data_IF_100071160476
#
_entry.id   IF_100071160476
#
_cell.length_a   1.000
_cell.length_b   1.000
_cell.length_c   1.000
_cell.angle_alpha   90.00
_cell.angle_beta   90.00
_cell.angle_gamma   90.00
#
_symmetry.space_group_name_H-M   'P 1'
#
loop_
_entity.id
_entity.type
_entity.pdbx_description
1 polymer ?
#
# COMPACT_ATOMS: atom_id res chain seq x y z
N UNK A 1 -23.45 -8.76 -35.66
CA UNK A 1 -21.58 -8.95 -35.78
C UNK A 1 -21.57 -8.39 -37.24
N UNK A 2 -20.32 -6.78 -36.54
CA UNK A 2 -19.97 -5.65 -37.55
C UNK A 2 -18.81 -6.52 -37.70
N UNK A 3 -18.90 -6.85 -39.24
CA UNK A 3 -17.78 -7.16 -40.07
C UNK A 3 -16.31 -5.71 -39.92
N UNK A 4 -15.53 -6.25 -38.58
CA UNK A 4 -14.92 -5.41 -38.32
C UNK A 4 -14.08 -4.83 -39.63
N UNK A 5 -13.73 -3.80 -40.22
CA UNK A 5 -13.00 -3.01 -41.16
C UNK A 5 -11.33 -3.78 -41.23
N UNK A 6 -10.66 -4.26 -42.10
CA UNK A 6 -8.91 -5.03 -41.88
C UNK A 6 -9.01 -3.56 -41.44
N UNK A 7 -8.57 -2.48 -41.48
CA UNK A 7 -7.65 -1.19 -40.62
C UNK A 7 -7.97 -1.45 -39.02
N UNK A 8 -9.16 -1.56 -38.77
CA UNK A 8 -9.21 -1.85 -37.17
C UNK A 8 -8.71 -2.85 -36.55
N UNK A 9 -8.54 -4.30 -37.12
CA UNK A 9 -7.76 -5.03 -36.90
C UNK A 9 -6.51 -4.91 -36.71
N UNK A 10 -5.94 -4.11 -38.07
CA UNK A 10 -4.39 -3.71 -38.40
C UNK A 10 -4.02 -2.67 -37.47
N UNK A 11 -5.19 -2.02 -36.39
CA UNK A 11 -4.75 -0.94 -35.74
C UNK A 11 -4.59 -1.63 -34.06
N UNK A 12 -5.84 -2.83 -33.75
CA UNK A 12 -5.73 -3.31 -33.28
C UNK A 12 -4.67 -4.07 -32.83
N UNK A 13 -3.98 -4.44 -33.98
CA UNK A 13 -2.59 -5.66 -34.08
C UNK A 13 -1.45 -4.76 -33.66
N UNK A 14 -1.30 -3.77 -34.14
CA UNK A 14 -0.36 -2.63 -33.83
C UNK A 14 -0.14 -2.49 -32.15
N UNK A 15 -1.54 -1.99 -32.06
CA UNK A 15 -1.57 -1.34 -30.27
C UNK A 15 -1.17 -2.53 -29.59
N UNK A 16 -1.53 -3.84 -29.86
CA UNK A 16 -1.07 -5.18 -29.21
C UNK A 16 0.39 -5.48 -29.16
N UNK A 17 1.01 -5.39 -30.08
CA UNK A 17 2.01 -5.31 -30.58
C UNK A 17 3.23 -4.09 -29.27
N UNK A 18 2.71 -2.99 -29.75
CA UNK A 18 3.82 -1.80 -29.27
C UNK A 18 3.22 -2.23 -27.69
N UNK A 19 1.75 -2.32 -26.57
CA UNK A 19 1.72 -2.29 -25.83
C UNK A 19 2.55 -3.74 -25.00
N UNK A 20 2.54 -4.96 -25.98
CA UNK A 20 3.36 -6.11 -25.11
C UNK A 20 4.90 -6.05 -25.54
N UNK A 21 5.37 -4.87 -26.42
CA UNK A 21 7.06 -4.98 -26.52
C UNK A 21 7.25 -3.79 -25.24
N UNK A 22 6.24 -2.45 -24.71
CA UNK A 22 6.50 -1.43 -24.16
C UNK A 22 6.09 -2.37 -22.63
N UNK A 23 5.35 -3.40 -22.25
CA UNK A 23 5.33 -4.47 -21.25
C UNK A 23 6.68 -5.16 -21.03
N UNK A 24 7.07 -5.68 -22.32
CA UNK A 24 8.44 -6.65 -21.68
C UNK A 24 9.61 -5.78 -21.90
N UNK A 25 9.51 -4.42 -22.34
CA UNK A 25 10.98 -3.63 -22.19
C UNK A 25 10.71 -3.08 -20.38
N UNK A 26 9.60 -2.52 -19.86
CA UNK A 26 9.58 -2.35 -18.69
C UNK A 26 10.00 -3.54 -17.55
N UNK A 27 9.86 -4.74 -17.80
CA UNK A 27 9.64 -5.85 -17.24
C UNK A 27 11.50 -6.16 -17.03
N UNK A 28 11.90 -5.82 -18.34
CA UNK A 28 13.50 -6.30 -18.43
C UNK A 28 14.17 -5.52 -18.01
N UNK A 29 13.82 -3.91 -17.90
CA UNK A 29 15.08 -2.82 -17.33
C UNK A 29 14.44 -2.26 -16.24
N UNK A 30 13.71 -2.68 -15.30
CA UNK A 30 12.94 -2.02 -14.27
C UNK A 30 12.63 -2.89 -13.20
N UNK A 31 12.07 -4.10 -14.06
CA UNK A 31 10.96 -4.98 -12.71
C UNK A 31 12.49 -5.84 -12.40
N UNK A 32 12.96 -6.93 -13.49
CA UNK A 32 14.11 -7.75 -13.04
C UNK A 32 14.83 -7.80 -11.85
N UNK A 33 15.30 -6.87 -12.02
CA UNK A 33 16.59 -5.82 -11.36
C UNK A 33 16.20 -6.09 -9.41
N UNK A 34 15.25 -4.90 -8.62
CA UNK A 34 13.75 -4.90 -8.14
C UNK A 34 13.39 -6.51 -8.18
N UNK A 35 12.76 -7.32 -8.63
CA UNK A 35 12.16 -8.54 -8.14
C UNK A 35 13.23 -9.34 -7.66
N UNK A 36 14.68 -9.50 -8.54
CA UNK A 36 15.76 -10.22 -7.60
C UNK A 36 15.97 -10.45 -6.33
N UNK A 37 15.90 -8.91 -6.19
CA UNK A 37 17.20 -8.55 -4.57
C UNK A 37 15.16 -8.63 -3.47
N UNK A 38 13.78 -8.36 -4.48
CA UNK A 38 13.05 -8.34 -3.35
C UNK A 38 12.00 -9.20 -3.39
N UNK A 39 12.30 -10.52 -4.44
CA UNK A 39 11.24 -11.08 -4.57
C UNK A 39 10.89 -12.14 -3.39
N UNK A 40 12.34 -12.60 -2.97
CA UNK A 40 11.81 -14.00 -1.31
C UNK A 40 11.01 -13.01 -0.42
N UNK A 41 11.31 -11.53 -0.23
CA UNK A 41 10.52 -10.79 1.04
C UNK A 41 9.12 -10.93 0.33
N UNK A 42 9.08 -10.43 -0.52
CA UNK A 42 7.11 -10.24 -1.61
C UNK A 42 6.59 -11.25 -1.66
N UNK A 43 6.81 -12.80 -1.65
CA UNK A 43 6.20 -14.17 -1.49
C UNK A 43 5.68 -14.30 -0.35
N UNK A 44 6.57 -13.92 0.50
CA UNK A 44 6.35 -14.23 2.21
C UNK A 44 4.98 -12.98 2.26
N UNK A 45 5.23 -11.67 2.14
CA UNK A 45 4.40 -10.61 2.53
C UNK A 45 2.86 -11.46 1.71
N UNK A 46 2.82 -11.25 0.47
CA UNK A 46 1.46 -12.10 -0.49
C UNK A 46 1.75 -13.27 -0.38
N UNK A 47 1.77 -14.20 0.65
CA UNK A 47 1.48 -15.30 0.58
C UNK A 47 0.08 -15.73 0.71
N UNK A 48 -0.57 -15.15 1.04
CA UNK A 48 -2.19 -15.09 1.47
C UNK A 48 -3.04 -14.58 -0.30
N UNK A 49 -2.44 -13.93 -0.41
CA UNK A 49 -2.42 -13.09 -2.18
C UNK A 49 -2.48 -14.25 -3.25
N UNK A 50 -1.79 -15.14 -3.22
CA UNK A 50 -1.62 -16.19 -4.04
C UNK A 50 -2.78 -17.71 -4.45
N UNK A 51 -3.00 -17.68 -4.91
CA UNK A 51 -4.04 -18.73 -5.06
C UNK A 51 -3.79 -20.21 -4.68
N UNK A 52 -4.40 -20.94 -3.50
CA UNK A 52 -4.17 -22.16 -3.04
C UNK A 52 -4.21 -23.34 -4.96
N UNK A 53 -3.35 -24.49 -4.83
CA UNK A 53 -3.27 -25.47 -5.67
C UNK A 53 -4.59 -25.88 -5.53
N UNK A 54 -5.29 -25.92 -6.73
CA UNK A 54 -6.25 -26.14 -7.40
C UNK A 54 -6.45 -27.84 -7.15
N UNK A 55 -5.26 -28.57 -8.22
CA UNK A 55 -5.27 -30.05 -7.55
C UNK A 55 -5.27 -30.40 -6.56
N UNK A 56 -4.40 -29.96 -5.71
CA UNK A 56 -4.35 -30.10 -4.11
C UNK A 56 -6.02 -30.01 -3.03
N UNK A 57 -6.35 -28.78 -3.28
CA UNK A 57 -6.93 -28.46 -2.33
C UNK A 57 -8.32 -27.36 -2.86
N UNK A 58 -8.53 -28.33 -3.59
CA UNK A 58 -9.96 -27.77 -4.67
C UNK A 58 -11.37 -27.02 -4.19
N UNK A 59 -11.56 -27.17 -2.56
CA UNK A 59 -12.43 -26.49 -1.95
C UNK A 59 -11.87 -25.06 -1.15
N UNK A 60 -10.70 -25.38 -0.91
CA UNK A 60 -10.10 -24.31 -0.67
C UNK A 60 -9.54 -22.88 -1.26
N UNK A 61 -9.36 -23.80 -2.90
CA UNK A 61 -9.25 -22.90 -4.41
C UNK A 61 -10.52 -21.81 -4.33
N UNK A 62 -11.78 -22.73 -4.24
CA UNK A 62 -13.52 -22.17 -4.53
C UNK A 62 -13.54 -21.22 -3.39
N UNK A 63 -13.08 -21.37 -1.91
CA UNK A 63 -13.57 -20.51 -1.18
C UNK A 63 -12.57 -19.09 -1.56
N UNK A 64 -11.06 -19.54 -1.74
CA UNK A 64 -10.48 -18.52 -1.92
C UNK A 64 -10.69 -17.37 -3.38
N UNK A 65 -11.19 -18.17 -4.08
CA UNK A 65 -11.73 -17.36 -5.18
C UNK A 65 -13.08 -16.99 -4.85
N UNK A 66 -13.84 -17.36 -4.50
CA UNK A 66 -15.37 -16.17 -3.71
C UNK A 66 -14.96 -15.37 -3.14
N UNK A 67 -13.63 -15.37 -1.75
CA UNK A 67 -13.73 -14.38 -1.02
C UNK A 67 -12.57 -13.48 -1.57
N UNK A 68 -11.97 -13.81 -2.65
CA UNK A 68 -11.05 -12.55 -3.44
C UNK A 68 -12.23 -12.19 -4.20
N UNK A 69 -13.20 -12.56 -4.54
CA UNK A 69 -13.57 -11.65 -6.37
C UNK A 69 -15.02 -11.37 -5.45
N UNK A 70 -15.52 -11.70 -4.38
CA UNK A 70 -16.26 -11.01 -3.34
C UNK A 70 -15.61 -9.30 -2.43
N UNK A 71 -14.29 -9.83 -2.29
CA UNK A 71 -13.58 -8.51 -1.59
C UNK A 71 -12.95 -7.75 -2.10
N UNK A 72 -11.82 -7.18 -1.21
CA UNK A 72 -11.67 -5.58 -1.66
C UNK A 72 -11.04 -5.68 -3.44
N UNK A 73 -10.58 -6.87 -4.30
CA UNK A 73 -10.04 -6.65 -5.49
C UNK A 73 -11.05 -5.93 -6.42
N UNK A 74 -12.99 -6.21 -6.02
CA UNK A 74 -14.04 -5.72 -6.38
C UNK A 74 -14.30 -4.49 -6.15
N UNK A 75 -13.74 -4.02 -5.42
CA UNK A 75 -14.17 -2.62 -4.47
C UNK A 75 -14.10 -1.32 -5.17
N UNK A 76 -15.01 -1.54 -6.50
CA UNK A 76 -15.02 -0.23 -7.24
C UNK A 76 -17.17 -0.03 -7.71
N UNK A 77 -17.60 0.97 -7.15
CA UNK A 77 -16.44 2.11 -6.70
C UNK A 77 -16.46 2.02 -4.99
N UNK A 78 -16.60 1.26 -4.00
CA UNK A 78 -17.02 1.12 -2.97
C UNK A 78 -16.96 -0.33 -2.97
N UNK A 79 -16.13 -1.03 -1.99
CA UNK A 79 -16.74 -2.42 -1.25
C UNK A 79 -15.13 -2.51 0.14
N UNK A 80 -15.06 -3.58 0.47
CA UNK A 80 -14.33 -3.71 1.50
C UNK A 80 -14.16 -5.82 1.60
N UNK A 81 -12.60 -5.85 1.95
CA UNK A 81 -12.69 -7.51 2.64
C UNK A 81 -13.48 -7.86 2.83
N UNK A 82 -14.16 -9.55 3.00
CA UNK A 82 -14.51 -10.40 3.45
C UNK A 82 -16.45 -10.12 3.16
N UNK A 83 -16.02 -10.01 1.26
CA UNK A 83 -17.19 -9.31 0.64
C UNK A 83 -18.09 -8.47 0.57
N UNK A 84 -17.40 -7.38 0.78
CA UNK A 84 -17.57 -6.09 1.00
C UNK A 84 -18.27 -5.82 -0.90
N UNK A 85 -17.54 -6.37 -1.82
CA UNK A 85 -17.69 -5.98 -3.30
C UNK A 85 -18.59 -7.40 -3.53
N UNK A 86 -19.84 -7.91 -3.05
CA UNK A 86 -20.40 -9.02 -3.97
C UNK A 86 -21.58 -8.38 -4.89
N UNK A 87 -21.66 -7.11 -4.22
CA UNK A 87 -22.67 -6.70 -5.18
C UNK A 87 -21.97 -5.91 -6.91
N UNK A 88 -20.68 -5.66 -6.88
CA UNK A 88 -20.13 -4.88 -8.04
C UNK A 88 -19.80 -6.51 -8.40
N UNK A 89 -19.17 -7.50 -7.74
CA UNK A 89 -18.98 -9.19 -8.33
C UNK A 89 -20.18 -9.69 -8.87
N UNK A 90 -20.96 -9.84 -8.28
CA UNK A 90 -22.59 -9.84 -9.08
C UNK A 90 -22.89 -8.92 -10.38
N UNK A 91 -22.67 -8.23 -10.62
CA UNK A 91 -22.96 -7.34 -12.00
C UNK A 91 -21.85 -7.77 -12.92
N UNK A 92 -20.47 -7.83 -12.47
CA UNK A 92 -19.61 -8.13 -13.57
C UNK A 92 -19.78 -9.88 -14.04
N UNK A 93 -20.96 -10.45 -13.48
CA UNK A 93 -21.08 -11.87 -13.40
C UNK A 93 -22.11 -11.52 -14.44
N UNK A 94 -23.06 -10.67 -13.92
CA UNK A 94 -24.04 -10.41 -15.12
C UNK A 94 -23.70 -9.90 -16.59
N UNK A 95 -22.44 -9.15 -16.64
CA UNK A 95 -22.21 -8.56 -17.48
C UNK A 95 -21.52 -9.84 -18.17
N UNK A 96 -20.55 -10.45 -17.69
CA UNK A 96 -20.26 -11.60 -18.31
C UNK A 96 -21.17 -12.66 -19.52
N UNK A 97 -22.18 -13.01 -18.78
CA UNK A 97 -23.84 -13.54 -18.94
C UNK A 97 -24.08 -13.09 -20.42
N UNK A 98 -24.43 -11.57 -20.07
CA UNK A 98 -24.49 -10.74 -21.25
C UNK A 98 -24.18 -10.85 -22.88
N UNK A 99 -22.19 -10.55 -22.09
CA UNK A 99 -21.70 -10.77 -23.29
C UNK A 99 -21.85 -12.19 -24.05
N UNK A 100 -21.66 -12.90 -23.48
CA UNK A 100 -21.90 -14.53 -23.60
C UNK A 100 -22.83 -14.71 -24.55
N UNK A 101 -24.65 -13.96 -23.64
CA UNK A 101 -25.77 -14.34 -24.82
C UNK A 101 -25.72 -13.61 -25.80
N UNK A 102 -25.30 -12.23 -25.92
CA UNK A 102 -24.34 -11.20 -27.26
C UNK A 102 -23.93 -11.98 -28.63
N UNK A 103 -22.90 -12.74 -27.69
CA UNK A 103 -22.47 -13.48 -28.62
C UNK A 103 -21.14 -12.54 -28.64
N UNK A 104 -20.42 -12.06 -28.02
CA UNK A 104 -19.35 -10.70 -28.36
C UNK A 104 -18.37 -11.05 -27.24
N UNK A 105 -17.76 -12.75 -28.17
CA UNK A 105 -16.31 -13.34 -27.79
C UNK A 105 -15.24 -12.37 -27.62
N UNK A 106 -15.07 -11.31 -28.23
CA UNK A 106 -14.27 -10.85 -29.02
C UNK A 106 -13.81 -9.72 -27.71
N UNK A 107 -14.53 -9.48 -27.02
CA UNK A 107 -14.95 -8.87 -26.08
C UNK A 107 -14.76 -9.28 -24.65
N UNK A 108 -15.72 -10.49 -24.67
CA UNK A 108 -15.73 -11.61 -23.29
C UNK A 108 -14.10 -11.53 -23.56
N UNK A 109 -13.20 -12.35 -24.59
CA UNK A 109 -11.86 -12.93 -24.73
C UNK A 109 -10.99 -11.67 -24.16
N UNK A 110 -10.84 -10.69 -24.49
CA UNK A 110 -10.09 -9.68 -23.91
C UNK A 110 -10.19 -9.39 -22.55
N UNK A 111 -11.64 -9.41 -22.12
CA UNK A 111 -11.69 -8.63 -20.50
C UNK A 111 -11.05 -9.71 -19.99
N UNK A 112 -11.76 -11.13 -19.81
CA UNK A 112 -11.46 -12.45 -19.00
C UNK A 112 -9.70 -12.72 -19.91
N UNK A 113 -9.16 -12.56 -20.36
CA UNK A 113 -7.48 -13.10 -21.01
C UNK A 113 -6.91 -12.13 -19.50
N UNK A 114 -7.54 -10.79 -19.41
CA UNK A 114 -6.43 -10.02 -18.50
C UNK A 114 -6.72 -10.80 -16.95
N UNK A 115 -8.08 -10.78 -16.83
CA UNK A 115 -8.07 -11.75 -15.83
C UNK A 115 -6.91 -13.05 -15.68
N UNK A 116 -7.21 -13.81 -16.61
CA UNK A 116 -6.64 -15.04 -16.95
C UNK A 116 -4.91 -15.31 -16.38
N UNK A 117 -4.44 -13.96 -17.65
CA UNK A 117 -3.07 -13.25 -17.67
C UNK A 117 -2.71 -13.42 -16.06
N UNK A 118 -3.24 -12.77 -15.67
CA UNK A 118 -3.14 -12.36 -14.44
C UNK A 118 -2.91 -13.39 -12.96
N UNK A 119 -4.34 -14.69 -13.40
CA UNK A 119 -4.34 -15.22 -12.13
C UNK A 119 -2.82 -16.31 -12.57
N UNK A 120 -2.72 -16.42 -13.58
CA UNK A 120 -1.30 -17.02 -13.78
C UNK A 120 -0.23 -16.77 -13.48
N UNK A 121 -0.18 -15.15 -13.27
CA UNK A 121 1.10 -14.97 -13.39
C UNK A 121 0.87 -14.89 -10.97
N UNK A 122 -0.31 -15.36 -10.55
CA UNK A 122 -0.60 -15.43 -9.31
C UNK A 122 -0.39 -16.73 -8.80
N UNK A 123 -0.62 -17.70 -9.70
CA UNK A 123 -0.49 -19.38 -9.74
C UNK A 123 1.34 -19.86 -9.57
N UNK A 124 1.77 -19.05 -10.74
CA UNK A 124 2.95 -18.87 -10.60
C UNK A 124 4.20 -18.08 -9.11
N UNK A 125 3.38 -18.00 -8.69
CA UNK A 125 3.96 -16.87 -7.30
C UNK A 125 4.81 -15.64 -8.64
N UNK A 126 4.67 -15.14 -9.02
CA UNK A 126 5.13 -14.24 -9.65
C UNK A 126 4.12 -12.68 -9.31
N UNK A 127 3.33 -12.71 -9.16
CA UNK A 127 2.45 -11.69 -8.99
C UNK A 127 1.57 -12.00 -7.96
N UNK A 128 0.79 -11.30 -7.04
CA UNK A 128 -0.70 -11.75 -6.46
C UNK A 128 -1.33 -11.04 -7.19
N UNK A 129 -2.71 -12.12 -7.40
CA UNK A 129 -3.68 -11.81 -7.81
C UNK A 129 -4.74 -11.27 -6.47
N UNK A 130 -4.69 -11.88 -5.31
CA UNK A 130 -6.24 -11.89 -4.48
C UNK A 130 -5.25 -10.74 -3.80
N UNK A 131 -6.54 -10.56 -2.84
CA UNK A 131 -6.20 -9.65 -1.70
C UNK A 131 -6.18 -7.95 -2.34
N UNK A 132 -5.66 -6.56 -2.11
CA UNK A 132 -5.59 -5.47 -2.10
C UNK A 132 -6.06 -5.22 -3.54
N UNK A 133 -7.25 -4.08 -3.93
CA UNK A 133 -7.55 -3.19 -5.36
C UNK A 133 -6.53 -2.60 -5.72
N UNK A 134 -5.06 -2.18 -4.84
CA UNK A 134 -4.37 -1.34 -5.49
C UNK A 134 -2.97 -2.45 -5.64
N UNK A 135 -3.18 -3.48 -5.57
CA UNK A 135 -2.43 -4.47 -6.39
C UNK A 135 -2.83 -5.04 -8.24
N UNK A 136 -3.86 -4.87 -7.91
CA UNK A 136 -4.86 -5.56 -8.96
C UNK A 136 -5.36 -4.11 -9.95
N UNK A 137 -4.23 -2.75 -10.02
CA UNK A 137 -5.21 -1.62 -10.04
C UNK A 137 -5.31 -1.61 -11.62
N UNK A 138 -4.94 -2.65 -12.79
CA UNK A 138 -4.62 -3.08 -14.04
C UNK A 138 -6.23 -3.64 -14.30
N UNK A 139 -6.73 -4.43 -12.78
CA UNK A 139 -8.10 -4.86 -13.53
C UNK A 139 -9.02 -3.97 -13.36
N UNK A 140 -9.30 -2.76 -12.26
CA UNK A 140 -9.96 -1.96 -12.27
C UNK A 140 -11.13 -1.50 -13.26
N UNK A 141 -10.29 -1.15 -14.61
CA UNK A 141 -11.25 -0.96 -15.64
C UNK A 141 -11.92 -1.81 -15.96
N UNK A 142 -11.33 -3.24 -16.39
CA UNK A 142 -11.90 -4.36 -16.92
C UNK A 142 -13.42 -4.68 -15.61
N UNK A 143 -13.20 -4.79 -14.80
CA UNK A 143 -14.09 -4.59 -13.50
C UNK A 143 -15.22 -4.06 -13.60
N UNK A 144 -15.03 -2.31 -13.67
CA UNK A 144 -15.91 -1.23 -13.70
C UNK A 144 -17.08 -1.79 -15.50
N UNK A 145 -15.82 -2.01 -16.66
CA UNK A 145 -16.62 -2.36 -18.36
C UNK A 145 -17.77 -3.34 -17.71
N UNK A 146 -17.52 -4.59 -17.20
CA UNK A 146 -18.05 -5.75 -17.07
C UNK A 146 -19.17 -5.09 -16.08
N UNK A 147 -18.96 -4.48 -14.81
CA UNK A 147 -20.45 -3.98 -14.16
C UNK A 147 -21.14 -3.33 -14.67
N UNK A 148 -20.97 -2.20 -15.72
CA UNK A 148 -21.78 -0.95 -16.50
C UNK A 148 -22.12 -2.75 -17.23
N UNK A 149 -21.60 -3.27 -18.21
CA UNK A 149 -22.36 -4.14 -18.79
C UNK A 149 -24.05 -4.68 -18.28
N UNK A 150 -23.24 -5.39 -16.92
CA UNK A 150 -24.35 -5.75 -15.97
C UNK A 150 -25.55 -4.74 -15.60
N UNK A 151 -25.28 -3.84 -15.27
CA UNK A 151 -26.23 -2.63 -15.01
C UNK A 151 -26.61 -2.53 -16.16
N UNK A 152 -26.76 -2.09 -17.08
CA UNK A 152 -27.03 -1.39 -18.87
C UNK A 152 -28.54 -2.85 -19.36
N UNK A 153 -27.52 -4.14 -19.02
CA UNK A 153 -28.46 -5.41 -19.00
C UNK A 153 -29.30 -5.46 -17.88
N UNK A 154 -29.20 -4.87 -16.63
CA UNK A 154 -30.42 -5.22 -15.88
C UNK A 154 -31.60 -3.44 -16.06
N UNK A 155 -31.36 -3.20 -16.32
CA UNK A 155 -31.70 -1.88 -17.51
C UNK A 155 -32.38 -2.00 -18.17
N UNK A 156 -31.88 -2.37 -19.12
CA UNK A 156 -32.54 -2.86 -20.81
C UNK A 156 -33.82 -3.97 -20.10
N UNK A 157 -33.97 -4.90 -19.24
CA UNK A 157 -34.90 -5.59 -18.52
C UNK A 157 -36.12 -5.16 -18.56
N UNK A 158 -35.85 -3.85 -18.19
CA UNK A 158 -37.73 -3.13 -18.08
C UNK A 158 -38.12 -2.84 -19.58
N UNK A 159 -39.62 -2.90 -19.61
CA UNK A 159 -40.45 -3.11 -20.99
C UNK A 159 -40.19 -1.94 -21.36
N UNK A 160 -40.29 -0.25 -20.89
CA UNK A 160 -40.58 0.28 -21.60
C UNK A 160 -39.59 1.58 -21.66
N UNK A 161 -39.46 2.41 -22.76
CA UNK A 161 -38.24 3.46 -22.49
C UNK A 161 -38.12 4.37 -21.33
N UNK A 162 -39.21 4.87 -21.00
CA UNK A 162 -39.31 5.85 -20.14
C UNK A 162 -39.34 5.21 -18.75
N UNK A 163 -39.25 3.93 -18.47
CA UNK A 163 -38.52 3.28 -17.13
C UNK A 163 -36.98 2.53 -17.40
N UNK A 164 -36.93 2.89 -18.47
CA UNK A 164 -35.51 2.27 -18.53
C UNK A 164 -34.22 3.27 -18.54
N UNK A 165 -34.91 4.58 -18.76
CA UNK A 165 -34.17 5.95 -18.66
C UNK A 165 -34.46 6.46 -17.15
N UNK A 166 -35.36 6.37 -16.55
CA UNK A 166 -35.84 6.72 -15.29
C UNK A 166 -34.47 5.85 -14.14
N UNK A 167 -34.34 4.22 -14.58
CA UNK A 167 -33.30 3.65 -13.62
C UNK A 167 -32.22 3.62 -14.27
N UNK A 168 -31.50 4.31 -15.63
CA UNK A 168 -30.27 5.27 -15.50
C UNK A 168 -30.28 5.99 -15.12
N UNK A 169 -31.12 7.66 -15.15
CA UNK A 169 -31.18 8.59 -14.40
C UNK A 169 -30.67 7.97 -12.72
N UNK A 170 -31.54 7.27 -12.05
CA UNK A 170 -31.15 6.81 -10.94
C UNK A 170 -29.87 6.10 -10.48
N UNK A 171 -29.62 4.99 -11.46
CA UNK A 171 -28.40 4.62 -11.31
C UNK A 171 -26.99 5.45 -11.23
N UNK A 172 -26.77 6.38 -12.03
CA UNK A 172 -26.25 7.76 -12.11
C UNK A 172 -26.48 8.81 -11.24
N UNK A 173 -27.23 8.55 -10.84
CA UNK A 173 -27.61 9.84 -9.63
C UNK A 173 -27.03 9.14 -8.51
N UNK A 174 -27.25 7.62 -8.20
CA UNK A 174 -26.77 7.13 -7.05
C UNK A 174 -24.77 6.83 -7.39
N UNK A 175 -24.01 6.32 -8.57
CA UNK A 175 -23.09 6.56 -8.37
C UNK A 175 -22.39 8.26 -8.06
N UNK A 176 -23.43 9.34 -8.67
CA UNK A 176 -22.82 10.77 -8.61
C UNK A 176 -22.84 10.93 -6.66
N UNK A 177 -24.04 9.84 -6.30
CA UNK A 177 -24.03 10.12 -4.30
C UNK A 177 -22.94 9.47 -4.16
N UNK A 178 -22.53 8.39 -4.40
CA UNK A 178 -21.05 7.73 -4.17
C UNK A 178 -19.64 8.67 -4.26
N UNK A 179 -19.58 9.22 -5.70
CA UNK A 179 -18.07 9.62 -5.74
C UNK A 179 -18.42 10.96 -4.84
N UNK A 180 -19.18 12.14 -4.86
CA UNK A 180 -19.39 13.12 -3.76
C UNK A 180 -19.30 12.98 -2.24
N UNK A 181 -20.18 11.52 -1.85
CA UNK A 181 -20.13 10.82 -0.67
C UNK A 181 -18.60 10.59 -0.30
N UNK A 182 -17.85 9.66 -0.83
CA UNK A 182 -16.77 9.07 -0.82
C UNK A 182 -15.60 10.14 -0.76
N UNK A 183 -16.00 11.45 -1.63
CA UNK A 183 -14.74 12.80 -1.87
C UNK A 183 -14.86 13.09 -0.58
N UNK A 184 -16.41 13.53 0.02
CA UNK A 184 -16.17 14.51 1.47
C UNK A 184 -15.76 13.00 2.48
N UNK A 185 -15.53 12.14 2.82
CA UNK A 185 -15.26 11.14 3.50
C UNK A 185 -13.66 11.52 3.92
N UNK A 186 -13.03 11.21 2.38
CA UNK A 186 -11.35 12.00 2.33
C UNK A 186 -11.02 12.84 2.67
N UNK A 187 -12.12 14.26 2.61
CA UNK A 187 -11.50 15.42 3.02
C UNK A 187 -11.47 15.74 4.46
N UNK A 188 -12.85 15.37 5.17
CA UNK A 188 -12.90 15.04 6.52
C UNK A 188 -12.09 14.21 7.31
N UNK A 189 -11.89 13.11 6.61
CA UNK A 189 -10.59 12.43 7.09
C UNK A 189 -10.00 11.77 6.42
N UNK A 190 -8.99 13.17 5.84
CA UNK A 190 -8.11 12.53 5.35
C UNK A 190 -6.51 11.31 5.93
N UNK A 191 -7.31 10.46 6.80
CA UNK A 191 -6.63 9.32 7.35
C UNK A 191 -7.01 7.81 6.59
N UNK A 192 -6.67 7.34 6.28
CA UNK A 192 -7.71 5.63 6.34
C UNK A 192 -7.68 4.75 7.04
N UNK A 193 -6.86 4.94 8.12
CA UNK A 193 -7.36 4.11 9.11
C UNK A 193 -6.87 4.90 10.47
N UNK A 194 -7.68 4.36 11.64
CA UNK A 194 -7.64 4.83 12.90
C UNK A 194 -5.91 5.13 13.40
N UNK A 195 -5.05 3.88 12.54
CA UNK A 195 -3.76 3.83 13.03
C UNK A 195 -2.81 5.19 12.59
N UNK A 196 -3.29 5.66 11.31
CA UNK A 196 -2.85 6.40 11.05
C UNK A 196 -2.88 7.96 11.23
N UNK A 197 -4.02 8.08 12.23
CA UNK A 197 -4.48 9.15 13.14
C UNK A 197 -3.38 9.60 14.58
N UNK A 198 -3.12 7.84 15.03
CA UNK A 198 -2.86 8.11 16.19
C UNK A 198 -1.01 8.66 15.85
N UNK A 199 -0.82 7.74 14.21
CA UNK A 199 0.62 7.92 14.34
C UNK A 199 1.24 9.55 13.61
N UNK A 200 0.24 9.97 13.20
CA UNK A 200 0.11 11.54 12.91
C UNK A 200 0.70 11.93 14.12
N UNK A 201 -0.87 12.13 14.97
CA UNK A 201 -0.47 12.95 16.36
C UNK A 201 0.98 12.19 17.32
N UNK A 202 1.30 11.04 17.26
CA UNK A 202 2.39 11.20 17.86
C UNK A 202 3.50 11.78 17.20
N UNK A 203 3.62 11.79 15.83
CA UNK A 203 4.83 12.26 15.07
C UNK A 203 4.63 13.83 15.56
N UNK A 204 3.59 14.44 15.48
CA UNK A 204 3.52 16.01 15.61
C UNK A 204 3.79 16.40 17.16
N UNK A 205 3.63 15.22 17.99
CA UNK A 205 3.50 15.46 19.64
C UNK A 205 5.59 15.36 20.11
N UNK A 206 5.86 14.47 19.04
CA UNK A 206 7.32 13.92 19.51
C UNK A 206 8.00 14.63 18.53
N UNK A 207 8.00 15.17 17.75
CA UNK A 207 8.81 16.13 16.40
C UNK A 207 8.38 17.68 16.71
N UNK A 208 7.63 17.78 17.92
CA UNK A 208 7.52 19.70 17.80
C UNK A 208 8.70 20.13 18.52
N UNK A 209 9.51 20.96 17.96
CA UNK A 209 11.11 21.42 18.55
C UNK A 209 10.23 22.42 19.77
N UNK A 210 9.18 22.75 19.88
CA UNK A 210 8.36 23.56 21.03
C UNK A 210 8.47 23.21 22.19
N UNK A 211 8.70 21.53 21.88
CA UNK A 211 7.83 20.68 23.29
C UNK A 211 8.67 21.16 24.22
N UNK A 212 9.56 20.65 24.69
CA UNK A 212 10.78 19.90 25.26
C UNK A 212 11.97 21.15 24.82
N UNK A 213 12.65 21.55 26.08
CA UNK A 213 13.97 22.74 25.98
C UNK A 213 14.95 21.52 25.26
N UNK A 214 14.74 20.50 24.74
CA UNK A 214 15.56 19.44 24.80
C UNK A 214 16.09 19.19 23.28
N UNK A 215 16.94 19.46 22.20
CA UNK A 215 17.20 19.24 21.15
C UNK A 215 17.12 17.52 20.96
N UNK A 216 15.97 17.13 20.49
CA UNK A 216 16.15 15.63 19.45
C UNK A 216 16.97 15.56 18.37
N UNK A 217 17.50 14.28 18.45
CA UNK A 217 18.07 14.03 16.83
C UNK A 217 18.35 12.10 17.04
N UNK A 218 17.82 12.23 15.77
CA UNK A 218 18.09 10.80 15.30
C UNK A 218 19.01 9.59 14.82
N UNK A 219 19.70 8.77 15.43
CA UNK A 219 20.54 8.46 15.42
C UNK A 219 21.12 7.90 13.67
N UNK A 220 19.64 7.63 12.64
CA UNK A 220 20.32 7.48 11.47
C UNK A 220 19.92 8.47 10.66
N UNK A 221 19.25 9.49 10.96
CA UNK A 221 19.01 10.57 9.78
C UNK A 221 20.05 11.52 9.85
N UNK A 222 20.14 12.26 11.73
CA UNK A 222 20.84 13.45 11.69
C UNK A 222 22.40 13.01 12.37
N UNK A 223 22.59 11.86 12.68
CA UNK A 223 23.93 11.10 12.81
C UNK A 223 24.82 10.11 11.89
N UNK A 224 23.94 9.60 11.04
CA UNK A 224 24.79 8.46 10.09
C UNK A 224 24.66 7.40 10.73
N UNK A 225 24.20 7.20 11.97
CA UNK A 225 24.88 5.57 12.50
C UNK A 225 23.68 4.48 11.66
N UNK A 226 23.90 3.65 11.56
CA UNK A 226 22.75 2.25 11.43
C UNK A 226 23.06 1.18 12.23
N UNK A 227 22.26 1.22 13.47
CA UNK A 227 22.68 -0.03 14.56
C UNK A 227 21.66 -1.14 14.20
N UNK A 228 20.69 -1.29 13.88
CA UNK A 228 20.14 -2.17 12.76
C UNK A 228 19.94 -2.54 11.73
N UNK A 229 20.20 -3.20 10.56
CA UNK A 229 19.93 -3.32 9.41
C UNK A 229 18.61 -3.07 9.16
N UNK A 230 17.25 -3.09 9.73
CA UNK A 230 16.18 -2.66 9.55
C UNK A 230 15.44 -1.60 10.34
N UNK A 231 16.84 -0.39 11.20
CA UNK A 231 16.63 0.63 12.00
C UNK A 231 16.32 1.64 10.76
N UNK A 232 15.02 2.00 10.78
CA UNK A 232 14.56 3.10 10.01
C UNK A 232 13.55 2.41 9.03
N UNK A 233 12.42 2.84 9.69
CA UNK A 233 11.32 2.46 8.79
C UNK A 233 10.21 3.64 7.87
N UNK A 234 10.22 3.92 6.45
CA UNK A 234 10.23 4.77 5.78
C UNK A 234 9.54 5.67 6.07
N UNK A 235 8.18 5.25 7.00
CA UNK A 235 6.81 6.49 7.30
C UNK A 235 7.77 7.12 8.67
N UNK A 236 8.43 6.65 9.54
CA UNK A 236 8.75 7.54 10.74
C UNK A 236 10.18 8.45 10.00
N UNK A 237 10.97 8.37 8.26
CA UNK A 237 11.29 9.15 8.15
C UNK A 237 10.54 10.05 7.50
N UNK A 238 9.64 9.22 6.97
CA UNK A 238 8.62 10.41 6.25
C UNK A 238 8.10 11.20 7.19
N UNK A 239 7.37 11.19 8.74
CA UNK A 239 7.04 11.90 9.84
C UNK A 239 7.85 12.99 10.15
N UNK A 240 9.05 12.46 10.19
CA UNK A 240 10.29 13.04 10.94
C UNK A 240 10.88 14.65 10.12
N UNK A 241 10.67 14.13 8.50
CA UNK A 241 10.48 15.39 7.61
C UNK A 241 9.30 16.40 7.84
N UNK A 242 8.16 15.86 7.70
CA UNK A 242 7.00 16.48 7.53
C UNK A 242 7.22 17.45 9.22
N UNK A 243 7.53 16.68 10.29
CA UNK A 243 7.26 17.34 11.51
C UNK A 243 8.40 17.99 12.06
N UNK A 244 9.91 18.01 11.56
CA UNK A 244 10.62 18.33 12.40
C UNK A 244 11.35 19.76 11.40
N UNK A 245 11.25 20.81 11.34
CA UNK A 245 11.90 21.55 10.44
C UNK A 245 13.45 21.52 10.49
N UNK A 246 13.68 20.90 11.78
CA UNK A 246 15.34 20.63 11.32
C UNK A 246 15.54 19.38 10.74
N UNK A 247 15.12 18.40 9.86
CA UNK A 247 15.46 17.67 9.06
C UNK A 247 15.07 17.77 7.90
N UNK A 248 14.75 19.13 7.26
CA UNK A 248 14.31 19.33 5.62
C UNK A 248 16.02 18.92 5.23
N UNK A 249 15.21 18.67 3.67
CA UNK A 249 16.16 17.80 3.08
C UNK A 249 17.44 18.90 2.96
N UNK A 250 18.27 18.30 2.79
CA UNK A 250 20.26 18.77 2.00
C UNK A 250 20.94 19.44 3.38
N UNK A 251 20.72 18.71 4.66
CA UNK A 251 21.21 19.31 5.54
C UNK A 251 22.34 17.81 5.65
N UNK A 252 23.76 17.97 5.72
CA UNK A 252 24.42 16.92 6.26
C UNK A 252 24.46 16.51 7.20
N UNK A 253 25.01 14.89 7.38
CA UNK A 253 24.95 14.63 8.86
C UNK A 253 26.14 14.98 9.75
N UNK A 254 25.46 15.31 11.05
CA UNK A 254 26.10 15.91 12.10
C UNK A 254 27.37 14.74 12.85
N UNK A 255 28.24 15.28 13.23
CA UNK A 255 28.74 14.18 14.13
C UNK A 255 28.37 13.88 15.31
N UNK A 256 28.63 12.96 15.93
CA UNK A 256 28.15 13.50 17.84
C UNK A 256 29.30 14.81 18.59
N UNK A 257 30.27 15.19 17.59
CA UNK A 257 31.29 16.30 18.24
C UNK A 257 30.72 17.06 18.44
N UNK A 258 29.12 17.12 17.03
CA UNK A 258 28.53 18.60 16.37
C UNK A 258 27.49 18.86 17.42
N UNK A 259 27.31 17.99 18.59
CA UNK A 259 26.03 18.06 19.46
C UNK A 259 26.30 19.48 20.55
N UNK A 260 25.22 20.00 20.95
CA UNK A 260 25.12 20.88 21.61
C UNK A 260 25.78 20.44 23.02
N UNK A 261 26.92 21.25 23.74
CA UNK A 261 27.44 20.74 25.17
C UNK A 261 26.62 21.54 26.46
N UNK A 262 26.10 22.28 25.51
CA UNK A 262 25.66 23.45 27.02
C UNK A 262 24.08 23.21 27.15
N UNK A 263 23.15 22.03 26.80
CA UNK A 263 21.89 21.96 26.91
C UNK A 263 21.80 20.03 27.22
N UNK A 264 20.34 19.56 27.45
CA UNK A 264 20.32 18.36 27.49
C UNK A 264 20.25 18.08 25.97
N UNK A 265 20.40 16.63 25.45
CA UNK A 265 20.10 16.21 24.41
C UNK A 265 19.09 14.61 24.28
N UNK A 266 17.94 14.68 23.65
CA UNK A 266 17.22 13.54 23.64
C UNK A 266 18.39 12.71 21.91
N UNK A 267 18.79 11.79 22.40
CA UNK A 267 19.10 10.03 21.00
C UNK A 267 18.15 9.27 20.47
N UNK A 268 17.09 9.16 19.50
CA UNK A 268 16.08 8.47 19.40
C UNK A 268 16.64 7.63 18.29
N UNK A 269 16.61 6.17 18.22
CA UNK A 269 16.94 5.47 17.67
C UNK A 269 15.23 4.36 17.08
N UNK A 270 14.96 3.77 16.14
CA UNK A 270 13.96 3.48 15.62
C UNK A 270 14.08 1.70 14.97
N UNK A 271 12.97 0.99 15.55
CA UNK A 271 13.48 -0.19 15.39
C UNK A 271 12.02 -1.10 15.64
N UNK A 272 12.04 -1.98 14.74
CA UNK A 272 10.72 -2.66 14.36
C UNK A 272 10.70 -4.00 15.17
N UNK A 273 12.33 -4.18 15.66
CA UNK A 273 12.20 -5.33 16.21
C UNK A 273 12.58 -5.27 18.09
N UNK A 274 11.96 -5.87 18.72
CA UNK A 274 12.20 -5.96 20.10
C UNK A 274 13.68 -6.09 20.50
N UNK A 275 14.38 -6.95 19.79
CA UNK A 275 15.69 -7.17 20.20
C UNK A 275 16.83 -6.47 19.49
N UNK A 276 16.92 -5.15 20.50
CA UNK A 276 17.75 -4.48 19.84
C UNK A 276 19.05 -5.33 20.10
N UNK A 277 19.81 -5.61 18.81
CA UNK A 277 21.57 -6.23 19.41
C UNK A 277 22.68 -5.15 19.46
N UNK A 278 23.37 -4.57 20.33
CA UNK A 278 24.21 -4.44 20.94
C UNK A 278 25.74 -4.94 20.38
N UNK A 279 26.31 -4.13 19.07
CA UNK A 279 27.29 -4.61 18.88
C UNK A 279 28.13 -3.88 18.36
N UNK A 280 29.64 -3.99 18.23
CA UNK A 280 30.80 -2.73 18.15
C UNK A 280 30.36 -1.16 17.63
N UNK A 281 29.59 -1.38 16.60
CA UNK A 281 29.26 -0.08 16.26
C UNK A 281 28.43 0.69 17.52
N UNK A 282 27.52 -0.39 17.88
CA UNK A 282 26.71 0.73 19.30
C UNK A 282 27.69 1.05 20.44
N UNK A 283 28.92 0.24 20.68
CA UNK A 283 29.38 0.18 21.61
C UNK A 283 30.50 1.63 21.45
N UNK A 284 31.35 1.63 20.17
CA UNK A 284 31.69 2.68 19.90
C UNK A 284 30.97 3.98 19.94
N UNK A 285 29.79 4.17 19.19
CA UNK A 285 28.84 5.52 19.59
C UNK A 285 28.86 5.38 21.29
N UNK A 286 28.33 4.54 21.84
CA UNK A 286 27.79 4.53 22.90
C UNK A 286 29.24 5.14 23.88
N UNK A 287 30.32 4.92 23.69
CA UNK A 287 31.11 5.46 24.50
C UNK A 287 31.76 6.76 24.21
N UNK A 288 31.98 7.17 22.98
CA UNK A 288 31.44 8.81 22.25
C UNK A 288 30.28 9.47 22.71
N UNK A 289 29.32 9.23 23.09
CA UNK A 289 28.23 9.55 24.00
C UNK A 289 28.57 9.97 25.20
N UNK A 290 29.20 9.03 26.00
CA UNK A 290 29.23 8.88 27.28
C UNK A 290 30.72 9.22 27.59
N UNK A 291 31.57 9.76 26.82
CA UNK A 291 33.20 10.54 27.03
C UNK A 291 32.53 11.89 27.22
N UNK A 292 31.19 12.59 26.63
CA UNK A 292 30.92 14.30 26.53
C UNK A 292 29.67 14.30 27.03
N UNK A 293 28.73 13.34 27.40
CA UNK A 293 27.36 13.52 27.92
C UNK A 293 27.20 12.67 29.42
N UNK A 294 26.46 12.87 30.49
CA UNK A 294 26.19 11.76 31.21
C UNK A 294 24.68 11.43 31.13
N UNK A 295 24.53 10.19 30.57
CA UNK A 295 23.29 9.38 29.93
C UNK A 295 21.99 9.61 31.40
N UNK A 296 21.46 10.22 31.52
CA UNK A 296 20.34 10.51 32.71
C UNK A 296 19.23 9.28 32.56
N UNK A 297 18.65 8.99 31.43
CA UNK A 297 17.41 8.25 31.30
C UNK A 297 17.20 7.57 29.68
N UNK A 298 16.44 6.30 29.67
CA UNK A 298 15.87 5.78 28.57
C UNK A 298 14.62 5.60 28.56
N UNK A 299 13.91 5.70 27.71
CA UNK A 299 12.12 6.16 27.54
C UNK A 299 12.24 5.16 26.44
N UNK A 300 10.83 4.25 26.56
CA UNK A 300 10.47 3.34 24.82
C UNK A 300 9.03 4.24 25.02
N UNK A 301 8.92 4.12 23.66
CA UNK A 301 7.45 4.31 23.60
C UNK A 301 7.35 3.11 22.16
N UNK A 302 6.03 2.52 22.46
CA UNK A 302 5.55 1.75 21.43
C UNK A 302 4.31 2.04 20.53
N UNK A 303 4.57 2.06 18.81
CA UNK A 303 3.56 2.71 18.37
C UNK A 303 3.19 1.24 17.56
N UNK A 304 1.66 0.85 17.50
CA UNK A 304 1.33 -0.36 16.64
C UNK A 304 1.30 0.32 15.40
N UNK A 305 2.18 -0.73 14.56
CA UNK A 305 2.05 -0.33 13.10
C UNK A 305 1.64 -0.98 12.06
N UNK A 306 0.69 -1.98 12.47
CA UNK A 306 -0.39 -2.54 11.69
C UNK A 306 -0.82 -4.08 12.22
N UNK A 307 -1.99 -4.22 11.73
CA UNK A 307 -2.51 -5.24 12.28
C UNK A 307 -2.86 -6.21 10.87
N UNK A 308 -2.02 -6.67 10.38
CA UNK A 308 -2.49 -8.09 9.36
C UNK A 308 -2.40 -9.05 9.82
N UNK A 309 -3.77 -9.28 9.55
CA UNK A 309 -4.40 -10.98 10.30
C UNK A 309 -4.34 -10.50 11.83
N UNK A 310 -3.46 -11.69 12.28
CA UNK A 310 -3.39 -11.74 13.84
C UNK A 310 -2.30 -11.06 14.46
N UNK A 311 -1.63 -10.69 13.85
CA UNK A 311 -0.63 -10.44 14.47
C UNK A 311 -0.30 -8.75 14.37
N UNK A 312 -0.15 -8.14 16.07
CA UNK A 312 -0.06 -7.20 16.14
C UNK A 312 2.05 -6.88 15.92
N UNK A 313 2.29 -5.96 15.00
CA UNK A 313 3.74 -5.68 14.84
C UNK A 313 3.91 -3.54 15.40
N UNK A 314 4.55 -3.49 15.92
CA UNK A 314 5.35 -2.33 16.58
C UNK A 314 6.12 -2.01 16.55
N UNK A 315 5.97 -0.71 16.09
CA UNK A 315 7.47 0.65 16.23
C UNK A 315 7.98 0.58 17.48
N UNK A 316 9.49 0.52 17.79
CA UNK A 316 9.49 0.80 19.07
C UNK A 316 10.84 2.51 18.95
N UNK A 317 10.37 3.13 19.25
CA UNK A 317 10.98 4.40 19.29
C UNK A 317 11.74 4.06 21.10
N UNK A 318 12.84 3.88 21.02
CA UNK A 318 14.07 3.90 22.11
C UNK A 318 14.71 5.64 22.37
N UNK A 319 14.37 6.66 23.37
CA UNK A 319 14.77 7.78 23.24
C UNK A 319 15.87 7.78 24.43
N UNK A 320 17.28 8.17 24.25
CA UNK A 320 18.09 8.02 25.43
C UNK A 320 18.54 9.50 25.57
N UNK A 321 18.38 10.01 26.47
CA UNK A 321 18.14 11.43 27.50
C UNK A 321 19.95 11.70 28.17
N UNK A 322 20.62 12.64 27.28
CA UNK A 322 21.87 12.88 28.07
C UNK A 322 21.73 14.22 28.14
N UNK A 323 22.50 14.83 29.54
CA UNK A 323 22.80 16.43 29.98
C UNK A 323 23.92 16.21 29.47
N UNK A 324 24.60 17.54 29.92
CA UNK A 324 25.78 17.73 29.27
C UNK A 324 26.81 17.51 30.61
N UNK A 325 27.80 17.01 30.91
CA UNK A 325 29.20 16.41 31.54
C UNK A 325 29.32 18.36 32.24
N UNK A 326 29.12 18.31 33.47
CA UNK A 326 29.75 19.59 34.10
C UNK A 326 31.27 19.68 33.45
N UNK A 327 31.66 21.15 33.11
CA UNK A 327 33.11 21.78 32.20
C UNK A 327 33.70 21.45 33.86
N UNK A 328 34.68 20.70 33.47
CA UNK A 328 35.99 20.25 34.59
C UNK A 328 36.22 21.78 34.45
N UNK A 329 36.60 22.25 36.27
CA UNK A 329 36.97 23.58 36.52
C UNK A 329 38.17 23.76 35.84
#
# INVERSE_FOLDING_TARGET
LLRKSFPQLLTAGIHGVVLTAAFAILLLLNTSSQFSEHAGHMQIYWRESFPPSLLSHPLQWMLWMLETHTGAMFAYPLGSQSGGSTLTFLLVIAGILRLRQRRDWWFLATTLGIFGLSYLAGALRRYPYGDTSRLVQHLGPVICLLAGCGIASLIETAKTIGRQQTLAKAVFTVMCLIIVGSSIVDVVRPYKARLDYIHVGFARWFWDPRRDSTDTYCVRSDLGYTFLSNAGQPRQICYQHIYSPKHWPGKPFMSVADLPTDRPVNIVIFSAEKNFEEGEVWDQWWALMMERFTHVDTIDHRLLEDTFGSRLDWSHYRIYRFAPKPKSP
#
